data_IF_937481144292
#
_entry.id   IF_937481144292
#
_cell.length_a   1.000
_cell.length_b   1.000
_cell.length_c   1.000
_cell.angle_alpha   90.00
_cell.angle_beta   90.00
_cell.angle_gamma   90.00
#
_symmetry.space_group_name_H-M   'P 1'
#
loop_
_entity.id
_entity.type
_entity.pdbx_description
1 polymer ?
#
# COMPACT_ATOMS: atom_id res chain seq x y z
N UNK A 1 19.55 11.24 15.09
CA UNK A 1 18.87 10.69 14.69
C UNK A 1 18.59 9.62 14.64
N UNK A 2 17.59 9.27 15.48
CA UNK A 2 17.30 7.42 15.67
C UNK A 2 16.37 7.01 14.52
N UNK A 3 16.50 5.60 14.44
CA UNK A 3 15.68 4.61 13.33
C UNK A 3 14.90 3.78 13.80
N UNK A 4 13.52 3.33 13.52
CA UNK A 4 13.40 1.75 14.38
C UNK A 4 12.56 1.35 13.53
N UNK A 5 12.28 0.15 13.19
CA UNK A 5 11.42 -0.68 11.91
C UNK A 5 10.38 -1.92 13.32
N UNK A 6 9.30 -1.60 13.45
CA UNK A 6 8.41 -2.76 14.38
C UNK A 6 7.93 -3.74 13.67
N UNK A 7 8.45 -4.16 12.29
CA UNK A 7 8.00 -4.95 11.24
C UNK A 7 6.74 -5.45 12.00
N UNK A 8 5.70 -4.48 11.92
CA UNK A 8 4.22 -4.68 11.47
C UNK A 8 4.13 -4.85 13.04
N UNK A 9 4.29 -5.24 14.18
CA UNK A 9 4.03 -5.19 15.59
C UNK A 9 3.74 -3.82 16.16
N UNK A 10 2.43 -3.89 16.20
CA UNK A 10 1.86 -2.49 16.87
C UNK A 10 2.28 -2.14 18.03
N UNK A 11 2.46 -3.26 19.12
CA UNK A 11 2.87 -3.32 20.72
C UNK A 11 4.02 -3.03 20.57
N UNK A 12 5.39 -3.37 19.94
CA UNK A 12 6.70 -3.08 19.93
C UNK A 12 6.64 -1.27 19.77
N UNK A 13 5.93 -1.33 18.44
CA UNK A 13 5.74 0.39 17.67
C UNK A 13 5.36 1.14 19.18
N UNK A 14 4.30 0.91 19.53
CA UNK A 14 3.98 1.55 20.78
C UNK A 14 4.64 1.99 22.19
N UNK A 15 5.37 0.79 22.30
CA UNK A 15 6.37 0.39 23.25
C UNK A 15 7.58 1.54 22.70
N UNK A 16 7.93 1.46 21.92
CA UNK A 16 9.24 2.48 21.19
C UNK A 16 8.82 4.00 20.80
N UNK A 17 7.58 4.64 21.11
CA UNK A 17 7.23 5.88 20.95
C UNK A 17 6.82 6.34 22.19
N UNK A 18 7.08 5.25 22.81
CA UNK A 18 6.87 6.35 24.66
C UNK A 18 8.43 6.00 25.05
N UNK A 19 9.34 5.42 24.68
CA UNK A 19 10.61 5.78 24.85
C UNK A 19 11.17 6.54 24.27
N UNK A 20 10.35 7.54 23.05
CA UNK A 20 10.74 8.61 22.57
C UNK A 20 10.61 9.59 22.86
N UNK A 21 9.53 9.23 23.42
CA UNK A 21 8.66 10.85 23.79
C UNK A 21 9.61 11.12 25.11
N UNK A 22 9.94 9.99 26.17
CA UNK A 22 10.97 9.99 27.12
C UNK A 22 12.08 11.43 27.29
N UNK A 23 12.59 10.92 25.82
CA UNK A 23 13.71 11.16 25.29
C UNK A 23 14.11 12.75 24.54
N UNK A 24 12.35 13.68 24.36
CA UNK A 24 12.29 15.01 24.18
C UNK A 24 12.75 15.09 22.79
N UNK A 25 12.03 13.98 21.89
CA UNK A 25 12.74 14.71 20.57
C UNK A 25 12.14 15.54 19.85
N UNK A 26 12.91 16.35 18.96
CA UNK A 26 12.15 17.87 18.80
C UNK A 26 10.97 17.00 17.51
N UNK A 27 11.31 16.38 17.39
CA UNK A 27 10.25 15.91 16.05
C UNK A 27 10.36 14.29 16.18
N UNK A 28 9.06 13.72 15.70
CA UNK A 28 8.73 12.07 15.31
C UNK A 28 8.08 12.23 13.57
N UNK A 29 8.97 11.62 13.01
CA UNK A 29 8.81 11.03 11.86
C UNK A 29 8.05 9.44 11.47
N UNK A 30 6.88 9.41 11.64
CA UNK A 30 6.33 8.26 11.82
C UNK A 30 5.54 7.61 9.67
N UNK A 31 5.79 6.46 9.77
CA UNK A 31 5.06 5.64 9.19
C UNK A 31 3.59 4.56 9.86
N UNK A 32 2.60 5.34 10.10
CA UNK A 32 1.68 5.35 11.19
C UNK A 32 1.18 3.71 10.77
N UNK A 33 1.33 2.79 12.09
CA UNK A 33 0.22 1.62 12.26
C UNK A 33 -1.38 2.12 11.49
N UNK A 34 -2.02 0.48 11.11
CA UNK A 34 -3.03 0.99 10.52
C UNK A 34 -3.84 0.01 11.68
N UNK A 35 -4.34 0.67 12.62
CA UNK A 35 -4.92 0.36 13.39
C UNK A 35 -5.33 0.68 14.75
N UNK A 36 -6.38 0.68 14.89
CA UNK A 36 -7.30 1.73 16.48
C UNK A 36 -6.51 1.90 17.54
N UNK A 37 -6.05 0.84 17.82
CA UNK A 37 -4.92 0.72 19.16
C UNK A 37 -3.89 1.66 19.05
N UNK A 38 -3.54 2.14 17.95
CA UNK A 38 -2.41 3.36 17.92
C UNK A 38 -2.78 4.71 18.12
N UNK A 39 -4.19 4.63 17.66
CA UNK A 39 -4.77 5.90 17.81
C UNK A 39 -4.71 7.30 18.97
N UNK A 40 -4.62 6.87 20.15
CA UNK A 40 -4.46 7.38 21.55
C UNK A 40 -2.85 7.84 21.52
N UNK A 41 -2.08 6.58 20.93
CA UNK A 41 -0.51 7.39 20.91
C UNK A 41 0.03 8.63 20.34
N UNK A 42 -0.90 8.94 18.97
CA UNK A 42 -0.70 10.27 18.05
C UNK A 42 -0.89 11.57 18.65
N UNK A 43 -2.30 11.20 19.40
CA UNK A 43 -2.56 12.17 19.92
C UNK A 43 -1.46 12.82 21.59
N UNK A 44 -1.07 11.63 22.15
CA UNK A 44 -0.39 12.00 23.31
C UNK A 44 0.71 12.68 22.53
N UNK A 45 1.39 12.24 21.38
CA UNK A 45 2.66 12.71 20.87
C UNK A 45 2.29 14.14 20.68
N UNK A 46 1.39 14.82 19.86
CA UNK A 46 0.17 15.98 19.85
C UNK A 46 0.56 17.02 20.56
N UNK A 47 0.07 16.06 21.79
CA UNK A 47 -0.16 16.84 23.23
C UNK A 47 0.97 17.33 23.81
N UNK A 48 2.27 16.50 23.91
CA UNK A 48 3.44 16.32 24.58
C UNK A 48 3.98 17.36 23.78
N UNK A 49 3.95 18.34 22.44
CA UNK A 49 4.69 19.52 22.16
C UNK A 49 5.75 19.06 21.18
N UNK A 50 5.73 17.59 20.87
CA UNK A 50 6.74 17.25 20.01
C UNK A 50 6.38 17.28 18.67
N UNK A 51 7.01 17.77 17.95
CA UNK A 51 6.33 17.74 16.42
C UNK A 51 6.47 16.71 15.47
N UNK A 52 5.35 16.21 15.17
CA UNK A 52 4.50 15.19 14.89
C UNK A 52 4.45 15.18 13.07
N UNK A 53 5.01 14.30 12.07
CA UNK A 53 5.28 13.95 10.62
C UNK A 53 4.91 12.62 10.22
N UNK A 54 4.12 12.92 8.98
CA UNK A 54 3.35 11.08 8.78
C UNK A 54 4.10 11.21 7.56
N UNK A 55 4.13 9.87 6.94
CA UNK A 55 4.80 9.34 5.71
C UNK A 55 3.32 8.17 5.56
N UNK A 56 2.84 8.56 4.56
CA UNK A 56 1.95 7.32 3.78
C UNK A 56 0.54 7.85 4.28
N UNK A 57 0.38 8.31 5.11
CA UNK A 57 -1.09 8.25 5.56
C UNK A 57 -1.47 9.56 7.02
N UNK A 58 -2.43 10.01 6.98
CA UNK A 58 -2.57 10.84 8.50
C UNK A 58 -3.51 9.35 9.03
N UNK A 59 -3.67 9.00 10.16
CA UNK A 59 -4.65 7.92 11.28
C UNK A 59 -5.58 8.65 11.64
N UNK A 60 -6.95 7.82 11.34
CA UNK A 60 -8.26 7.96 11.15
C UNK A 60 -8.18 8.64 13.19
N UNK A 61 -9.22 10.17 13.21
CA UNK A 61 -8.91 10.79 14.16
C UNK A 61 -8.30 10.84 14.61
N UNK A 62 -7.01 11.60 14.15
CA UNK A 62 -6.41 12.44 14.00
C UNK A 62 -6.76 13.92 13.78
N UNK A 63 -6.46 14.91 14.88
CA UNK A 63 -6.75 16.51 14.89
C UNK A 63 -5.85 16.67 13.35
N UNK A 64 -6.36 17.81 12.62
CA UNK A 64 -5.61 18.43 11.88
C UNK A 64 -4.48 19.60 12.45
N UNK A 65 -4.48 19.93 13.85
CA UNK A 65 -3.42 20.39 14.44
C UNK A 65 -2.95 19.85 15.35
N UNK A 66 -2.51 18.88 14.95
CA UNK A 66 -1.86 17.77 16.02
C UNK A 66 -0.70 17.17 15.12
N UNK A 67 -0.43 17.79 14.17
CA UNK A 67 0.77 16.99 13.24
C UNK A 67 1.00 17.89 12.49
N UNK A 68 2.73 18.05 11.97
CA UNK A 68 2.81 18.93 10.86
C UNK A 68 2.47 18.83 9.48
N UNK A 69 2.71 17.79 9.06
CA UNK A 69 2.53 17.72 7.84
C UNK A 69 2.81 16.00 7.38
N UNK A 70 2.33 15.53 6.10
CA UNK A 70 2.11 14.00 5.67
C UNK A 70 2.29 14.18 4.58
N UNK A 71 3.36 13.02 4.00
CA UNK A 71 3.89 12.77 3.03
C UNK A 71 3.44 11.85 2.22
N UNK A 72 2.33 11.90 1.21
CA UNK A 72 1.64 10.93 0.49
C UNK A 72 2.03 10.52 -1.04
N UNK A 73 1.94 9.05 -1.17
CA UNK A 73 1.50 8.72 -3.00
C UNK A 73 0.34 9.01 -3.62
N UNK A 74 -0.03 9.67 -4.46
CA UNK A 74 -0.90 9.76 -5.29
C UNK A 74 -0.91 8.60 -5.87
N UNK A 75 -1.96 7.68 -5.12
CA UNK A 75 -2.15 5.86 -5.06
C UNK A 75 -3.21 5.93 -6.76
N UNK A 76 -3.52 7.42 -7.15
CA UNK A 76 -4.91 7.43 -8.11
C UNK A 76 -3.83 7.76 -9.27
N UNK A 77 -2.72 8.24 -8.94
CA UNK A 77 -1.58 8.77 -10.20
C UNK A 77 -1.45 6.95 -10.91
N UNK A 78 -0.90 6.29 -9.31
CA UNK A 78 -0.47 5.35 -9.51
C UNK A 78 -0.80 3.97 -10.47
N UNK A 79 -1.82 3.80 -9.96
CA UNK A 79 -3.07 3.13 -10.22
C UNK A 79 -3.19 3.43 -12.50
N UNK A 80 -3.10 4.42 -12.73
CA UNK A 80 -3.09 5.29 -13.78
C UNK A 80 -2.03 4.80 -14.51
N UNK A 81 -0.80 4.95 -14.49
CA UNK A 81 0.27 4.85 -14.83
C UNK A 81 0.76 2.91 -14.81
N UNK A 82 0.26 2.69 -13.94
CA UNK A 82 0.05 0.88 -14.27
C UNK A 82 -0.48 0.67 -15.12
N UNK A 83 -1.90 0.99 -14.90
CA UNK A 83 -2.48 0.84 -16.19
C UNK A 83 -2.20 0.78 -17.53
N UNK A 84 -1.77 2.17 -17.83
CA UNK A 84 -0.81 2.78 -18.72
C UNK A 84 0.48 2.02 -19.60
N UNK A 85 0.94 1.33 -18.52
CA UNK A 85 2.30 0.84 -18.65
C UNK A 85 2.20 -0.75 -19.21
N UNK A 86 0.98 -1.31 -19.25
CA UNK A 86 0.53 -2.64 -20.14
C UNK A 86 -0.06 -2.27 -21.00
N UNK A 87 -0.92 -1.09 -21.20
CA UNK A 87 -1.38 -0.30 -22.58
C UNK A 87 -0.33 -0.26 -23.37
N UNK A 88 0.94 0.79 -22.74
CA UNK A 88 2.24 0.38 -24.04
C UNK A 88 2.62 -0.24 -24.19
N UNK A 89 3.02 -1.26 -23.28
CA UNK A 89 3.48 -2.86 -23.68
C UNK A 89 3.00 -3.23 -24.70
N UNK A 90 1.57 -3.58 -24.83
CA UNK A 90 0.86 -4.33 -26.07
C UNK A 90 0.68 -3.41 -26.62
N UNK A 91 1.08 -2.15 -26.73
CA UNK A 91 0.76 -1.39 -27.96
C UNK A 91 -0.52 -0.82 -28.82
N UNK A 92 -1.54 -0.97 -27.68
CA UNK A 92 -2.84 -0.78 -27.19
C UNK A 92 -3.92 -1.70 -28.07
N UNK A 93 -3.45 -2.96 -28.27
CA UNK A 93 -3.83 -4.33 -28.60
C UNK A 93 -4.11 -4.89 -28.09
N UNK A 94 -5.39 -5.75 -28.01
CA UNK A 94 -6.48 -6.38 -27.13
C UNK A 94 -5.37 -7.35 -26.75
N UNK A 95 -5.37 -7.41 -25.02
CA UNK A 95 -4.74 -8.72 -24.49
C UNK A 95 -5.51 -8.99 -23.37
N UNK A 96 -5.19 -10.16 -22.36
CA UNK A 96 -5.88 -10.96 -21.60
C UNK A 96 -4.86 -10.39 -20.38
N UNK A 97 -5.27 -9.92 -19.43
CA UNK A 97 -4.91 -9.10 -18.31
C UNK A 97 -5.05 -10.00 -16.60
N UNK A 98 -4.39 -10.22 -15.53
CA UNK A 98 -4.86 -10.64 -14.60
C UNK A 98 -4.42 -9.89 -13.35
N UNK A 99 -5.45 -9.63 -12.91
CA UNK A 99 -5.08 -9.10 -11.21
C UNK A 99 -4.18 -9.52 -9.95
N UNK A 100 -3.50 -9.47 -9.32
CA UNK A 100 -2.91 -10.45 -8.53
C UNK A 100 -2.55 -9.02 -7.17
N UNK A 101 -3.58 -8.95 -6.05
CA UNK A 101 -4.08 -8.19 -5.22
C UNK A 101 -3.88 -8.47 -3.71
N UNK A 102 -3.61 -7.62 -3.01
CA UNK A 102 -3.28 -8.07 -1.58
C UNK A 102 -4.47 -7.40 -1.07
N UNK A 103 -5.09 -8.51 -0.48
CA UNK A 103 -6.49 -8.37 0.82
C UNK A 103 -5.92 -8.09 1.94
N UNK A 104 -4.80 -7.73 2.45
CA UNK A 104 -4.41 -7.35 3.61
C UNK A 104 -4.82 -5.35 4.16
N UNK A 105 -5.01 -4.69 4.82
CA UNK A 105 -5.35 -3.67 5.26
C UNK A 105 -4.22 -2.41 4.99
N UNK A 106 -3.39 -3.28 3.85
CA UNK A 106 -2.61 -1.86 3.43
C UNK A 106 -3.59 -1.13 2.20
N UNK A 107 -3.63 0.32 2.98
CA UNK A 107 -4.27 1.35 2.57
C UNK A 107 -3.95 1.75 1.19
N UNK A 108 -2.95 2.22 0.92
CA UNK A 108 -2.02 2.79 -0.26
C UNK A 108 -1.93 1.44 -0.87
N UNK A 109 -1.90 0.34 -0.99
CA UNK A 109 -2.11 -0.63 -2.13
C UNK A 109 -3.15 -0.88 -2.36
N UNK A 110 -4.58 -0.88 -1.53
CA UNK A 110 -5.32 -0.98 -1.93
C UNK A 110 -6.01 0.01 -2.79
N UNK A 111 -5.71 1.11 -2.31
CA UNK A 111 -6.59 2.54 -3.26
C UNK A 111 -5.59 2.29 -4.51
N UNK A 112 -4.45 1.99 -4.49
CA UNK A 112 -3.79 2.13 -5.84
C UNK A 112 -4.52 0.69 -7.19
N UNK A 113 -4.83 -0.45 -6.17
CA UNK A 113 -5.51 -1.70 -7.00
C UNK A 113 -6.76 -1.40 -7.62
N UNK A 114 -7.93 -0.60 -6.76
CA UNK A 114 -9.12 -0.01 -6.89
C UNK A 114 -8.73 1.28 -8.22
N UNK A 115 -7.74 2.20 -8.37
CA UNK A 115 -7.54 2.75 -9.59
C UNK A 115 -6.93 2.24 -10.54
N UNK A 116 -6.01 1.21 -10.38
CA UNK A 116 -6.06 0.54 -11.28
C UNK A 116 -7.04 -0.56 -12.66
N UNK A 117 -7.60 -0.99 -11.71
CA UNK A 117 -8.51 -1.89 -12.35
C UNK A 117 -9.42 -0.77 -12.96
N UNK A 118 -9.98 0.31 -11.93
CA UNK A 118 -10.91 1.52 -12.79
C UNK A 118 -10.19 1.54 -14.04
N UNK A 119 -8.99 2.39 -14.21
CA UNK A 119 -8.35 2.45 -15.26
C UNK A 119 -8.64 1.57 -16.50
N UNK A 120 -8.34 0.47 -16.24
CA UNK A 120 -8.18 -0.37 -17.36
C UNK A 120 -9.49 -0.70 -17.66
N UNK A 121 -10.48 -0.54 -16.66
CA UNK A 121 -12.35 -0.61 -17.21
C UNK A 121 -12.94 0.53 -18.49
N UNK A 122 -12.29 1.61 -17.98
CA UNK A 122 -12.85 2.75 -18.46
C UNK A 122 -11.91 3.70 -19.39
N UNK A 123 -10.83 3.40 -19.28
CA UNK A 123 -10.00 4.04 -20.23
C UNK A 123 -9.20 3.09 -21.43
N UNK A 124 -9.07 1.54 -20.78
CA UNK A 124 -8.44 0.64 -21.82
C UNK A 124 -9.69 -0.99 -21.64
N UNK A 125 -10.35 -0.85 -22.59
CA UNK A 125 -11.49 -1.54 -22.05
C UNK A 125 -10.75 -2.74 -23.27
N UNK A 126 -9.91 -2.46 -24.01
CA UNK A 126 -9.22 -3.57 -25.08
C UNK A 126 -8.30 -4.48 -24.05
N UNK A 127 -7.99 -4.17 -22.82
CA UNK A 127 -7.10 -4.63 -21.94
C UNK A 127 -8.29 -5.69 -21.28
N UNK A 128 -8.46 -6.87 -21.52
CA UNK A 128 -9.24 -8.19 -20.64
C UNK A 128 -9.28 -8.23 -19.49
N UNK A 129 -9.58 -7.67 -18.37
CA UNK A 129 -9.40 -8.20 -17.42
C UNK A 129 -10.24 -10.08 -16.97
N UNK A 130 -9.04 -10.81 -17.31
CA UNK A 130 -9.67 -12.02 -17.35
C UNK A 130 -9.68 -13.37 -15.95
N UNK A 131 -8.79 -12.62 -14.81
CA UNK A 131 -9.01 -13.07 -13.43
C UNK A 131 -8.38 -11.91 -12.75
N UNK A 132 -8.79 -12.43 -11.89
CA UNK A 132 -8.35 -11.73 -10.32
C UNK A 132 -8.02 -12.70 -9.07
N UNK A 133 -7.13 -12.37 -8.67
CA UNK A 133 -6.36 -13.32 -7.31
C UNK A 133 -6.05 -12.42 -6.38
N UNK A 134 -6.29 -12.56 -5.18
CA UNK A 134 -6.13 -12.40 -3.88
C UNK A 134 -4.85 -13.03 -3.30
N UNK A 135 -3.61 -12.21 -2.63
CA UNK A 135 -2.62 -12.63 -1.66
C UNK A 135 -2.90 -12.05 -0.33
N UNK A 136 -2.86 -12.52 1.04
CA UNK A 136 -3.06 -11.81 2.23
C UNK A 136 -1.21 -11.31 2.99
N UNK A 137 -0.30 -12.35 2.62
CA UNK A 137 0.97 -11.97 2.99
C UNK A 137 2.02 -12.54 1.54
N UNK A 138 2.92 -11.67 1.60
CA UNK A 138 3.95 -11.74 0.35
C UNK A 138 4.32 -12.63 -0.31
N UNK A 139 4.42 -13.92 1.01
CA UNK A 139 5.12 -15.43 0.59
C UNK A 139 3.90 -15.95 -0.15
N UNK A 140 2.57 -15.61 0.16
CA UNK A 140 1.54 -16.32 -0.82
C UNK A 140 1.46 -15.65 -2.18
N UNK A 141 2.12 -14.86 -2.78
CA UNK A 141 1.82 -14.72 -3.92
C UNK A 141 2.36 -15.26 -4.85
N UNK A 142 2.89 -15.90 -4.72
CA UNK A 142 3.58 -16.81 -6.38
C UNK A 142 2.29 -17.97 -5.91
N UNK A 143 1.79 -18.67 -5.19
CA UNK A 143 0.69 -19.80 -5.23
C UNK A 143 -0.45 -19.34 -5.83
N UNK A 144 -0.63 -18.08 -5.40
CA UNK A 144 -1.94 -17.41 -5.77
C UNK A 144 -2.06 -17.28 -7.32
N UNK A 145 -0.76 -16.51 -7.72
CA UNK A 145 -0.11 -16.60 -9.15
C UNK A 145 0.07 -17.65 -9.99
N UNK A 146 0.29 -18.72 -9.55
CA UNK A 146 0.09 -20.06 -10.17
C UNK A 146 -0.99 -21.07 -10.07
N UNK A 147 -2.18 -20.59 -9.28
CA UNK A 147 -3.24 -21.16 -9.38
C UNK A 147 -3.80 -20.11 -10.70
N UNK A 148 -3.61 -19.17 -10.68
CA UNK A 148 -4.61 -18.29 -11.88
C UNK A 148 -3.73 -18.33 -13.17
N UNK A 149 -2.24 -18.75 -13.18
CA UNK A 149 -2.11 -19.40 -14.67
C UNK A 149 -2.56 -20.28 -14.73
N UNK A 150 -2.98 -21.64 -14.17
CA UNK A 150 -3.20 -22.56 -14.01
C UNK A 150 -5.10 -22.83 -15.07
N UNK A 151 -5.81 -21.70 -14.30
CA UNK A 151 -6.89 -21.85 -14.16
C UNK A 151 -7.39 -21.00 -16.36
N UNK A 152 -6.05 -20.02 -16.01
CA UNK A 152 -6.00 -19.27 -17.55
C UNK A 152 -4.81 -18.95 -17.58
N UNK A 153 -4.79 -19.88 -18.85
CA UNK A 153 -3.32 -20.51 -19.28
C UNK A 153 -2.86 -19.33 -20.48
N UNK A 154 -3.78 -18.58 -20.92
CA UNK A 154 -4.08 -17.73 -22.10
C UNK A 154 -3.68 -16.20 -21.72
N UNK A 155 -3.41 -15.87 -20.19
CA UNK A 155 -2.82 -14.46 -19.61
C UNK A 155 -1.44 -14.15 -19.94
N UNK A 156 -1.78 -12.65 -20.93
CA UNK A 156 -0.67 -12.09 -21.05
C UNK A 156 0.16 -11.16 -20.27
N UNK A 157 -0.14 -10.74 -19.73
CA UNK A 157 0.08 -9.75 -18.50
C UNK A 157 -0.76 -9.48 -17.14
N UNK A 158 0.48 -9.72 -15.91
CA UNK A 158 -0.43 -9.69 -14.67
C UNK A 158 0.04 -8.40 -14.23
N UNK A 159 -1.18 -7.67 -13.33
CA UNK A 159 -0.58 -6.49 -12.65
C UNK A 159 -0.43 -7.14 -10.94
N UNK A 160 0.23 -6.10 -10.43
CA UNK A 160 1.06 -7.11 -8.77
C UNK A 160 0.84 -5.95 -8.20
N UNK A 161 0.16 -5.76 -6.69
CA UNK A 161 0.09 -4.67 -6.37
C UNK A 161 1.54 -3.71 -5.83
N UNK A 162 2.66 -4.46 -5.68
CA UNK A 162 3.54 -3.79 -5.52
C UNK A 162 4.84 -5.25 -5.76
N UNK A 163 6.34 -4.34 -6.27
CA UNK A 163 7.26 -5.13 -6.79
C UNK A 163 7.81 -6.25 -5.99
N UNK A 164 7.85 -6.32 -4.46
CA UNK A 164 8.24 -7.41 -3.58
C UNK A 164 7.30 -9.19 -4.29
N UNK A 165 6.08 -9.06 -4.30
CA UNK A 165 5.05 -9.83 -4.46
C UNK A 165 5.27 -10.05 -6.00
N UNK A 166 5.52 -9.40 -6.96
CA UNK A 166 5.73 -9.36 -8.46
C UNK A 166 7.22 -10.23 -8.90
N UNK A 167 8.24 -9.79 -7.97
CA UNK A 167 9.26 -10.60 -8.16
C UNK A 167 9.49 -12.33 -7.70
N UNK A 168 8.52 -12.72 -6.95
CA UNK A 168 8.26 -13.47 -6.32
C UNK A 168 7.46 -14.28 -7.32
N UNK A 169 6.33 -14.09 -8.49
CA UNK A 169 5.88 -14.68 -8.96
C UNK A 169 6.36 -14.91 -10.54
N UNK A 170 7.74 -14.42 -10.64
CA UNK A 170 8.46 -14.65 -11.89
C UNK A 170 9.60 -16.05 -12.12
#
# INVERSE_FOLDING_TARGET
>A
LEMFDADSNNQVFIEKVWEWMEKKPDFILCAPANDKSTEGLYNEIARSGIRLFFIGRVPQGMRRDGYECCVVSNEQKSGYNCAKLLDDYFNKKPAKIALLTCSSNYISGRDRDIATKKVLQEQFPHLHIVAHERFTLRNYAYGACMKMIKEYPDIQGIYVTWEDPAIQTI
#
